data_IF_799463928599
#
_entry.id   IF_799463928599
#
_cell.length_a   1.000
_cell.length_b   1.000
_cell.length_c   1.000
_cell.angle_alpha   90.00
_cell.angle_beta   90.00
_cell.angle_gamma   90.00
#
_symmetry.space_group_name_H-M   'P 1'
#
loop_
_entity.id
_entity.type
_entity.pdbx_description
1 polymer ?
#
# COMPACT_ATOMS: atom_id res chain seq x y z
N UNK A 1 28.44 63.25 51.85
CA UNK A 1 28.38 62.63 50.98
C UNK A 1 29.82 61.65 49.70
N UNK A 2 30.38 61.63 51.15
CA UNK A 2 31.56 60.40 50.34
C UNK A 2 31.94 59.89 51.52
N UNK A 3 31.07 58.79 51.99
CA UNK A 3 31.33 58.23 53.53
C UNK A 3 30.24 57.10 53.79
N UNK A 4 29.53 56.94 51.85
CA UNK A 4 29.08 55.91 52.53
C UNK A 4 29.43 55.01 51.02
N UNK A 5 30.37 54.83 50.51
CA UNK A 5 30.77 53.91 49.27
C UNK A 5 32.24 53.07 49.28
N UNK A 6 32.34 52.79 50.58
CA UNK A 6 33.51 52.61 51.12
C UNK A 6 33.64 51.17 52.22
N UNK A 7 32.17 50.59 51.94
CA UNK A 7 32.00 49.59 52.87
C UNK A 7 31.51 48.26 51.93
N UNK A 8 32.08 48.42 50.74
CA UNK A 8 32.40 46.67 49.95
C UNK A 8 33.51 46.20 49.46
N UNK A 9 34.09 47.37 49.44
CA UNK A 9 35.53 46.23 49.14
C UNK A 9 36.80 45.74 50.16
N UNK A 10 36.13 45.05 51.32
CA UNK A 10 36.94 44.05 52.32
C UNK A 10 36.45 42.79 52.89
N UNK A 11 36.32 41.65 51.78
CA UNK A 11 36.91 40.31 51.98
C UNK A 11 36.98 39.83 50.82
N UNK A 12 38.25 40.22 50.28
CA UNK A 12 39.03 39.02 49.11
C UNK A 12 40.73 39.26 49.42
N UNK A 13 41.05 38.78 50.26
CA UNK A 13 42.47 38.27 50.69
C UNK A 13 43.07 36.78 51.31
N UNK A 14 43.34 35.85 50.35
CA UNK A 14 44.19 35.13 50.59
C UNK A 14 44.28 33.73 49.08
N UNK A 15 45.68 33.88 48.62
CA UNK A 15 46.75 34.29 48.00
C UNK A 15 47.56 34.14 46.79
N UNK A 16 47.73 34.75 46.04
CA UNK A 16 48.24 34.41 44.77
C UNK A 16 49.90 34.18 44.77
N UNK A 17 50.54 33.00 44.73
CA UNK A 17 51.67 33.06 43.58
C UNK A 17 51.42 31.47 43.05
N UNK A 18 51.58 31.28 41.75
CA UNK A 18 52.49 32.15 40.64
C UNK A 18 53.02 31.19 39.85
N UNK A 19 53.11 31.00 38.44
CA UNK A 19 52.97 32.37 37.41
C UNK A 19 52.44 31.26 36.08
N UNK A 20 52.49 31.97 35.08
CA UNK A 20 53.04 32.18 33.61
C UNK A 20 52.00 31.10 32.72
N UNK A 21 51.70 30.96 31.54
CA UNK A 21 51.05 31.70 30.42
C UNK A 21 50.79 30.95 29.06
N UNK A 22 49.53 31.20 28.56
CA UNK A 22 49.90 30.88 27.22
C UNK A 22 49.04 29.99 26.43
N UNK A 23 47.91 29.43 26.10
CA UNK A 23 47.35 29.54 25.13
C UNK A 23 46.03 28.72 24.67
N UNK A 24 45.37 28.64 23.94
CA UNK A 24 43.89 28.65 23.52
C UNK A 24 43.24 27.29 23.16
N UNK A 25 42.27 27.29 22.35
CA UNK A 25 41.22 26.09 23.57
C UNK A 25 41.05 24.66 22.53
N UNK A 26 41.17 23.66 23.32
CA UNK A 26 40.95 22.02 22.99
C UNK A 26 39.89 21.47 23.59
N UNK A 27 38.59 21.06 23.46
CA UNK A 27 37.83 19.98 23.09
C UNK A 27 37.28 19.05 24.52
N UNK A 28 35.95 18.99 24.40
CA UNK A 28 34.65 18.14 24.96
C UNK A 28 35.74 16.72 25.32
N UNK A 29 35.03 16.45 25.96
CA UNK A 29 34.82 14.06 26.33
C UNK A 29 34.13 14.77 27.47
N UNK A 30 33.57 13.30 28.29
CA UNK A 30 33.49 11.93 27.07
C UNK A 30 31.93 11.80 27.81
N UNK A 31 31.59 10.28 26.90
CA UNK A 31 32.08 9.24 26.36
C UNK A 31 30.70 8.02 25.99
N UNK A 32 30.48 8.09 24.71
CA UNK A 32 30.26 6.88 23.61
C UNK A 32 30.53 5.48 24.46
N UNK A 33 29.88 4.86 25.18
CA UNK A 33 30.12 3.73 25.23
C UNK A 33 29.71 2.53 24.26
N UNK A 34 31.00 2.46 23.41
CA UNK A 34 31.15 1.46 21.84
C UNK A 34 31.19 0.06 22.20
N UNK A 35 29.95 -0.64 22.04
CA UNK A 35 29.89 -1.60 21.94
C UNK A 35 30.95 -2.73 21.24
N UNK A 36 32.28 -3.01 21.43
CA UNK A 36 32.68 -3.87 20.52
C UNK A 36 32.75 -5.52 20.53
N UNK A 37 31.55 -6.04 19.60
CA UNK A 37 31.84 -7.80 19.46
C UNK A 37 32.09 -8.33 18.20
N UNK A 38 33.28 -8.84 17.76
CA UNK A 38 34.62 -8.97 17.32
C UNK A 38 33.84 -10.55 16.62
N UNK A 39 33.41 -10.89 15.69
CA UNK A 39 33.95 -12.39 14.70
C UNK A 39 33.34 -13.76 14.62
N UNK A 40 32.45 -14.12 14.45
CA UNK A 40 32.79 -15.53 13.92
C UNK A 40 32.18 -16.84 14.11
N UNK A 41 30.82 -17.14 12.90
CA UNK A 41 30.16 -18.45 13.52
C UNK A 41 29.28 -19.00 12.11
N UNK A 42 29.59 -19.64 12.11
CA UNK A 42 28.82 -20.21 10.46
C UNK A 42 27.64 -20.65 10.89
N UNK A 43 26.20 -20.47 10.45
CA UNK A 43 25.07 -21.37 9.84
C UNK A 43 23.94 -21.89 10.61
N UNK A 44 22.97 -21.24 10.91
CA UNK A 44 22.17 -21.81 11.81
C UNK A 44 20.66 -21.47 11.40
N UNK A 45 19.66 -21.97 10.80
CA UNK A 45 18.09 -21.76 11.22
C UNK A 45 17.36 -22.24 12.58
N UNK A 46 16.91 -20.61 12.71
CA UNK A 46 16.14 -20.96 14.15
C UNK A 46 15.74 -19.25 14.05
N UNK A 47 14.30 -19.56 14.80
CA UNK A 47 13.64 -18.22 14.55
C UNK A 47 13.85 -17.60 15.90
N UNK A 48 13.72 -16.26 15.71
CA UNK A 48 13.42 -15.30 16.88
C UNK A 48 11.72 -14.98 17.50
N UNK A 49 11.92 -15.26 18.78
CA UNK A 49 10.36 -14.97 19.26
C UNK A 49 9.54 -13.72 18.69
N UNK A 50 8.08 -13.29 18.56
CA UNK A 50 7.52 -13.23 18.03
C UNK A 50 7.50 -11.49 18.04
N UNK A 51 8.06 -10.70 16.95
CA UNK A 51 7.92 -9.28 16.65
C UNK A 51 6.54 -8.85 17.66
N UNK A 52 6.43 -7.87 18.49
CA UNK A 52 5.63 -7.50 19.27
C UNK A 52 4.99 -6.31 18.93
N UNK A 53 5.54 -5.13 18.29
CA UNK A 53 5.50 -3.87 18.10
C UNK A 53 5.08 -3.69 16.68
N UNK A 54 3.70 -2.68 16.64
CA UNK A 54 3.79 -2.30 15.08
C UNK A 54 3.17 -0.92 15.08
N UNK A 55 3.52 0.40 13.95
CA UNK A 55 3.66 1.29 14.11
C UNK A 55 3.28 2.01 12.76
N UNK A 56 2.40 2.64 12.59
CA UNK A 56 2.30 3.13 10.72
C UNK A 56 2.27 4.79 10.45
N UNK A 57 3.30 4.91 10.00
CA UNK A 57 3.47 6.69 9.43
C UNK A 57 2.75 6.17 7.62
N UNK A 58 1.63 7.15 7.56
CA UNK A 58 1.48 7.82 6.03
C UNK A 58 2.33 8.51 5.25
N UNK A 59 2.62 7.81 4.40
CA UNK A 59 3.74 8.87 3.28
C UNK A 59 3.38 9.41 2.37
N UNK A 60 3.45 9.88 1.39
CA UNK A 60 2.88 10.87 0.58
C UNK A 60 3.98 9.99 -0.37
N UNK A 61 4.04 10.09 -2.05
CA UNK A 61 4.84 9.80 -3.13
C UNK A 61 6.53 10.08 -2.80
N UNK A 62 6.08 11.45 -2.57
CA UNK A 62 8.09 11.97 -2.73
C UNK A 62 8.77 11.38 -1.06
N UNK A 63 8.01 11.46 0.11
CA UNK A 63 8.12 10.65 1.07
C UNK A 63 8.72 9.43 0.55
N UNK A 64 7.66 8.50 0.21
CA UNK A 64 7.68 7.31 0.09
C UNK A 64 9.55 6.67 -0.96
N UNK A 65 9.44 7.85 -1.90
CA UNK A 65 11.07 7.63 -2.68
C UNK A 65 11.96 8.09 -1.92
N UNK A 66 12.13 8.82 -1.32
CA UNK A 66 13.24 9.31 -0.54
C UNK A 66 13.53 8.36 1.43
N UNK A 67 12.43 7.48 1.48
CA UNK A 67 12.60 6.61 2.66
C UNK A 67 13.11 5.43 2.05
N UNK A 68 12.59 4.79 0.74
CA UNK A 68 13.01 3.45 -0.02
C UNK A 68 14.49 4.00 -0.07
N UNK A 69 14.59 4.92 -1.08
CA UNK A 69 16.24 5.39 -1.36
C UNK A 69 16.39 4.44 -2.40
N UNK A 70 17.84 4.95 -3.31
CA UNK A 70 18.25 4.26 -4.64
C UNK A 70 18.59 2.80 -4.15
N UNK A 71 17.92 2.06 -4.57
CA UNK A 71 17.42 0.45 -4.39
C UNK A 71 17.35 0.19 -3.35
N UNK A 72 16.61 0.53 -2.26
CA UNK A 72 16.38 0.56 -1.08
C UNK A 72 17.56 0.85 0.10
N UNK A 73 18.63 1.51 -0.76
CA UNK A 73 19.51 1.53 0.34
C UNK A 73 19.20 2.41 1.69
N UNK A 74 18.41 3.69 1.67
CA UNK A 74 17.73 4.70 2.74
C UNK A 74 16.97 3.40 4.09
N UNK A 75 16.43 2.48 3.29
CA UNK A 75 15.00 2.07 3.94
C UNK A 75 16.31 0.81 5.08
N UNK A 76 16.95 0.07 3.93
CA UNK A 76 18.39 -0.84 4.81
C UNK A 76 18.89 -0.19 5.69
N UNK A 77 19.36 1.25 5.53
CA UNK A 77 20.14 2.17 6.51
C UNK A 77 19.32 2.31 7.80
N UNK A 78 17.81 2.61 7.54
CA UNK A 78 17.23 3.10 8.58
C UNK A 78 17.07 1.46 9.67
N UNK A 79 16.72 0.33 8.43
CA UNK A 79 16.28 -1.21 9.52
C UNK A 79 17.53 -1.44 10.13
N UNK A 80 19.03 -1.06 9.50
CA UNK A 80 20.31 -1.63 10.00
C UNK A 80 20.97 -0.54 11.56
N UNK A 81 20.23 0.61 11.56
CA UNK A 81 20.48 1.43 12.31
C UNK A 81 19.55 1.50 13.98
N UNK A 82 18.07 0.90 13.35
CA UNK A 82 17.29 1.01 14.46
C UNK A 82 16.96 -0.49 14.85
N UNK A 83 17.50 -1.52 14.14
CA UNK A 83 17.47 -2.89 14.26
C UNK A 83 15.40 -3.05 14.26
N UNK A 84 14.62 -1.97 13.78
CA UNK A 84 13.71 -2.58 13.02
C UNK A 84 13.22 -2.90 11.77
N UNK A 85 11.63 -3.53 11.77
CA UNK A 85 11.56 -3.77 9.97
C UNK A 85 10.87 -2.48 9.39
N UNK A 86 11.07 -2.35 8.47
CA UNK A 86 10.21 -1.34 7.40
C UNK A 86 9.32 -2.26 6.56
N UNK A 87 8.30 -1.94 6.33
CA UNK A 87 6.82 -2.73 5.39
C UNK A 87 6.26 -1.47 4.46
N UNK A 88 6.50 -1.37 3.41
CA UNK A 88 5.56 -0.32 2.31
C UNK A 88 4.23 -1.28 2.06
N UNK A 89 2.88 -0.28 2.10
CA UNK A 89 2.39 -1.08 1.44
C UNK A 89 2.46 -0.99 -0.38
N UNK A 90 1.97 -1.80 -1.19
CA UNK A 90 1.88 -1.71 -2.80
C UNK A 90 1.94 -0.35 -3.20
N UNK A 91 2.56 -0.21 -4.47
CA UNK A 91 2.47 1.40 -5.15
C UNK A 91 1.15 1.74 -5.59
N UNK A 92 -0.41 0.82 -5.70
CA UNK A 92 -1.84 1.44 -5.70
C UNK A 92 -2.38 1.40 -4.22
N UNK A 93 -1.72 0.81 -3.08
CA UNK A 93 -1.84 0.35 -2.24
C UNK A 93 -2.24 1.50 -1.04
N UNK A 94 -3.02 2.67 -1.70
CA UNK A 94 -2.98 3.71 -0.64
C UNK A 94 -4.07 3.87 0.71
N UNK A 95 -3.54 4.70 1.67
CA UNK A 95 -4.50 4.64 2.76
C UNK A 95 -6.08 5.73 2.75
N UNK A 96 -7.19 5.56 3.05
CA UNK A 96 -8.40 5.87 2.42
C UNK A 96 -8.21 7.26 2.56
N UNK A 97 -9.09 8.01 1.66
CA UNK A 97 -8.63 9.65 0.95
C UNK A 97 -7.41 10.53 1.01
N UNK A 98 -6.66 9.36 0.57
CA UNK A 98 -5.42 9.97 0.82
C UNK A 98 -4.71 9.68 -0.90
N UNK A 99 -3.78 10.31 -0.70
CA UNK A 99 -2.60 9.47 -1.98
C UNK A 99 -1.27 8.79 -1.29
N UNK A 100 -1.62 8.64 0.44
CA UNK A 100 -0.55 8.26 1.20
C UNK A 100 -0.41 6.94 1.16
N UNK A 101 0.83 6.43 0.87
CA UNK A 101 1.01 5.25 1.56
C UNK A 101 1.17 4.65 2.44
N UNK A 102 0.65 3.32 3.12
CA UNK A 102 1.57 2.93 4.51
C UNK A 102 2.51 2.66 4.95
N UNK A 103 3.52 3.33 5.73
CA UNK A 103 4.45 3.09 6.26
C UNK A 103 4.50 1.99 7.66
N UNK A 104 5.00 0.46 7.54
CA UNK A 104 5.08 0.10 8.86
C UNK A 104 6.16 -0.41 9.19
N UNK A 105 6.16 -0.01 10.94
CA UNK A 105 7.83 -0.55 11.43
C UNK A 105 7.02 -1.37 12.18
N UNK A 106 7.93 -2.53 12.58
CA UNK A 106 7.80 -3.50 12.80
C UNK A 106 9.42 -3.46 14.18
N UNK A 107 9.12 -3.26 15.67
CA UNK A 107 9.61 -3.48 16.44
C UNK A 107 9.43 -4.09 17.41
N UNK A 108 10.75 -4.90 17.84
CA UNK A 108 10.46 -5.84 19.22
C UNK A 108 9.91 -5.10 20.74
N UNK A 109 10.51 -3.81 20.65
CA UNK A 109 10.52 -3.24 22.03
C UNK A 109 10.22 -1.76 21.16
N UNK A 110 9.15 -0.70 22.10
CA UNK A 110 9.36 0.74 21.80
C UNK A 110 10.79 1.10 21.08
N UNK A 111 11.60 1.18 22.05
CA UNK A 111 13.08 1.93 21.87
C UNK A 111 13.05 1.89 20.26
N UNK A 112 12.88 0.63 19.29
CA UNK A 112 13.82 0.27 18.59
C UNK A 112 12.27 1.18 17.16
N UNK A 113 11.05 1.08 18.19
CA UNK A 113 10.56 1.69 16.82
C UNK A 113 10.44 3.43 17.09
N UNK A 114 10.67 3.88 17.89
CA UNK A 114 11.30 5.17 18.38
C UNK A 114 12.72 5.58 17.65
N UNK A 115 13.41 4.75 17.35
CA UNK A 115 15.10 4.62 16.95
C UNK A 115 14.68 4.88 15.41
N UNK A 116 13.39 4.23 14.85
CA UNK A 116 13.03 4.12 13.32
C UNK A 116 12.66 5.03 12.92
N UNK A 117 11.47 5.65 13.91
CA UNK A 117 10.76 7.07 13.70
C UNK A 117 11.24 8.57 13.75
N UNK A 118 12.52 8.55 14.82
CA UNK A 118 13.85 9.33 14.48
C UNK A 118 14.62 9.11 13.05
N UNK A 119 15.04 8.57 12.96
CA UNK A 119 15.29 8.61 11.11
C UNK A 119 14.06 9.05 10.51
N UNK A 120 13.23 8.24 10.25
CA UNK A 120 12.04 8.78 9.50
C UNK A 120 12.02 9.87 9.21
N UNK A 121 11.90 10.72 10.50
CA UNK A 121 11.98 12.35 11.13
C UNK A 121 13.11 12.79 10.24
N UNK A 122 14.13 13.15 10.49
CA UNK A 122 15.48 13.10 9.82
C UNK A 122 15.01 13.22 7.94
N UNK A 123 14.73 12.05 7.57
CA UNK A 123 14.07 11.95 6.21
C UNK A 123 13.09 12.86 5.77
N UNK A 124 12.22 12.87 6.90
CA UNK A 124 10.76 14.27 6.36
C UNK A 124 11.41 14.98 6.06
N UNK A 125 12.33 15.80 7.07
CA UNK A 125 13.24 17.13 6.86
C UNK A 125 13.36 17.58 5.64
N UNK A 126 14.95 16.49 5.20
CA UNK A 126 15.54 16.65 4.50
C UNK A 126 14.56 16.46 2.21
N UNK A 127 13.53 15.95 2.99
CA UNK A 127 12.53 15.59 1.72
C UNK A 127 11.84 17.05 1.78
N UNK A 128 11.63 17.17 2.62
CA UNK A 128 10.43 18.52 2.61
C UNK A 128 11.09 20.20 2.04
N UNK A 129 12.46 19.62 2.45
CA UNK A 129 13.15 21.34 2.51
C UNK A 129 13.96 20.88 0.46
N UNK A 130 14.59 19.78 0.21
CA UNK A 130 14.49 19.42 -1.30
C UNK A 130 13.45 20.03 -2.15
N UNK A 131 12.37 19.81 -1.25
CA UNK A 131 11.02 19.84 -2.49
C UNK A 131 10.93 21.90 -2.24
N UNK A 132 10.39 22.17 -1.54
CA UNK A 132 10.43 23.45 -1.23
C UNK A 132 11.70 24.27 -2.30
N UNK A 133 12.92 23.86 -2.73
CA UNK A 133 13.79 24.77 -3.29
C UNK A 133 13.41 24.17 -4.93
N UNK A 134 12.66 23.42 -5.27
CA UNK A 134 12.15 22.77 -6.29
C UNK A 134 10.99 23.57 -7.25
N UNK A 135 10.47 23.59 -5.95
CA UNK A 135 8.73 23.86 -6.84
C UNK A 135 9.17 25.76 -5.47
N UNK A 136 9.24 26.96 -6.04
CA UNK A 136 9.05 27.93 -5.59
C UNK A 136 7.68 28.13 -5.47
N UNK A 137 7.00 28.59 -4.19
CA UNK A 137 5.62 28.96 -3.35
C UNK A 137 4.66 28.36 -4.12
N UNK A 138 4.47 27.39 -4.33
CA UNK A 138 2.75 26.70 -5.25
C UNK A 138 2.41 25.69 -4.09
N UNK A 139 3.16 25.27 -2.99
CA UNK A 139 2.91 23.80 -2.06
C UNK A 139 2.17 23.82 -1.02
N UNK A 140 2.18 25.14 -0.68
CA UNK A 140 1.26 25.36 0.65
C UNK A 140 -0.48 25.00 1.25
N UNK A 141 -1.07 24.81 0.13
CA UNK A 141 -2.42 24.24 0.10
C UNK A 141 -2.63 23.23 0.01
N UNK A 142 -1.20 22.16 -0.64
CA UNK A 142 -1.58 20.35 -0.67
C UNK A 142 -1.91 19.93 0.54
N UNK A 143 -2.87 18.97 0.95
CA UNK A 143 -3.35 18.53 1.52
C UNK A 143 -2.17 17.19 2.62
N UNK A 144 -1.33 16.94 1.40
CA UNK A 144 -0.51 15.84 1.98
C UNK A 144 1.40 16.90 1.58
N UNK A 145 1.38 18.24 1.99
CA UNK A 145 2.52 18.72 2.03
C UNK A 145 3.08 18.18 2.57
N UNK A 146 4.26 18.19 3.21
CA UNK A 146 5.37 17.54 4.15
C UNK A 146 5.85 19.27 5.04
N UNK A 147 5.61 20.16 4.87
CA UNK A 147 5.79 21.20 5.43
C UNK A 147 4.57 21.68 6.19
N UNK A 148 5.11 22.28 7.29
CA UNK A 148 4.05 22.98 7.81
C UNK A 148 3.66 24.79 7.85
N UNK A 149 2.88 25.28 8.48
CA UNK A 149 2.82 26.82 8.07
C UNK A 149 3.98 27.38 8.35
N UNK A 150 4.65 27.25 9.42
CA UNK A 150 5.81 28.18 10.56
C UNK A 150 7.65 27.70 9.53
N UNK A 151 8.13 28.47 9.23
CA UNK A 151 9.60 27.79 8.97
C UNK A 151 9.97 27.31 10.18
N UNK A 152 10.39 25.68 9.12
CA UNK A 152 10.90 24.87 10.19
C UNK A 152 10.27 24.01 11.08
N UNK A 153 8.66 23.86 10.67
CA UNK A 153 7.96 23.33 10.57
C UNK A 153 7.61 22.00 9.67
N UNK A 154 6.98 21.05 9.77
CA UNK A 154 7.21 19.77 9.22
C UNK A 154 5.95 18.94 9.79
N UNK A 155 5.21 18.27 8.68
CA UNK A 155 4.20 17.50 8.99
C UNK A 155 3.85 16.55 8.95
N UNK A 156 4.15 15.11 9.61
CA UNK A 156 4.43 13.88 10.14
C UNK A 156 2.49 13.63 10.29
N UNK A 157 2.51 12.51 9.02
CA UNK A 157 1.11 11.90 9.31
C UNK A 157 1.42 10.56 9.60
N UNK A 158 0.37 9.51 10.64
CA UNK A 158 0.43 8.55 11.35
C UNK A 158 -0.91 8.35 10.88
N UNK A 159 -1.13 6.64 11.10
CA UNK A 159 -2.39 6.48 11.39
C UNK A 159 -2.22 5.43 13.16
N UNK A 160 -3.11 5.71 13.21
CA UNK A 160 -3.48 5.69 14.46
C UNK A 160 -4.37 4.38 15.04
N UNK A 161 -4.29 3.12 15.55
CA UNK A 161 -5.59 2.36 16.10
C UNK A 161 -6.95 3.16 16.93
N UNK A 162 -7.74 2.86 16.21
CA UNK A 162 -8.96 3.16 16.85
C UNK A 162 -9.24 3.09 18.67
N UNK A 163 -8.64 2.43 19.27
CA UNK A 163 -8.92 2.02 20.17
C UNK A 163 -7.89 2.44 21.33
N UNK A 164 -6.86 3.08 21.09
CA UNK A 164 -5.77 4.08 21.39
C UNK A 164 -6.04 5.22 20.63
N UNK A 165 -6.81 5.22 20.11
CA UNK A 165 -7.20 7.02 19.92
C UNK A 165 -7.51 7.67 20.83
N UNK A 166 -8.94 6.62 20.78
CA UNK A 166 -10.04 7.47 22.12
C UNK A 166 -9.30 8.00 23.87
N UNK A 167 -8.06 7.16 23.62
CA UNK A 167 -7.10 7.33 25.22
C UNK A 167 -6.38 8.70 25.13
N UNK A 168 -5.67 8.38 23.82
CA UNK A 168 -4.78 9.54 23.24
C UNK A 168 -5.48 11.01 23.07
N UNK A 169 -7.22 10.90 22.54
CA UNK A 169 -7.60 12.21 23.33
C UNK A 169 -7.84 12.31 24.45
N UNK A 170 -8.85 11.48 24.81
CA UNK A 170 -9.22 11.73 26.69
C UNK A 170 -10.29 12.71 26.48
N UNK A 171 -10.78 12.27 28.05
CA UNK A 171 -12.16 12.57 27.89
C UNK A 171 -12.53 14.09 28.03
N UNK A 172 -13.23 14.72 26.91
CA UNK A 172 -13.06 15.65 26.47
C UNK A 172 -11.81 16.65 26.35
N UNK A 173 -10.91 15.63 25.56
CA UNK A 173 -9.90 16.15 24.48
C UNK A 173 -8.38 16.79 25.71
N UNK A 174 -8.83 16.11 26.94
CA UNK A 174 -7.66 16.64 28.22
C UNK A 174 -6.38 15.94 28.14
N UNK A 175 -6.44 14.58 27.46
CA UNK A 175 -5.25 14.17 27.22
C UNK A 175 -4.56 14.57 25.99
N UNK A 176 -4.61 14.74 24.96
CA UNK A 176 -4.32 15.73 23.80
C UNK A 176 -3.94 17.09 24.24
N UNK A 177 -4.82 17.49 24.63
CA UNK A 177 -4.39 19.12 24.99
C UNK A 177 -2.90 18.95 26.00
N UNK A 178 -2.76 17.87 27.03
CA UNK A 178 -1.64 17.98 27.97
C UNK A 178 -0.50 17.72 26.81
N UNK A 179 -0.94 16.60 26.24
CA UNK A 179 0.38 15.63 24.95
C UNK A 179 0.61 17.18 24.39
N UNK A 180 -0.03 18.01 23.91
CA UNK A 180 0.16 19.37 22.89
C UNK A 180 0.75 20.58 23.68
N UNK A 181 0.55 20.43 25.13
CA UNK A 181 1.18 21.51 25.93
C UNK A 181 2.65 21.15 26.32
N UNK A 182 2.82 19.63 26.50
CA UNK A 182 4.46 19.10 26.85
C UNK A 182 5.21 19.23 25.37
N UNK A 183 4.44 18.50 24.64
CA UNK A 183 5.72 18.72 23.42
C UNK A 183 5.49 19.83 22.79
N UNK A 184 4.68 21.10 23.03
CA UNK A 184 4.41 21.53 21.94
C UNK A 184 4.40 21.96 20.33
N UNK A 185 3.61 20.21 20.29
CA UNK A 185 3.05 19.83 19.13
C UNK A 185 1.77 20.29 18.40
N UNK A 186 1.89 20.54 17.24
CA UNK A 186 0.02 21.12 17.07
C UNK A 186 -0.12 19.20 16.47
N UNK A 187 -1.10 18.81 17.13
CA UNK A 187 -1.47 17.30 17.04
C UNK A 187 -2.97 17.25 16.28
N UNK A 188 -3.25 17.39 15.29
CA UNK A 188 -4.89 16.71 14.82
C UNK A 188 -4.86 15.35 14.52
N UNK A 189 -5.89 14.87 14.88
CA UNK A 189 -6.91 13.53 14.69
C UNK A 189 -8.31 13.94 14.06
N UNK A 190 -8.29 13.12 12.56
CA UNK A 190 -9.24 13.09 12.02
C UNK A 190 -10.71 12.47 12.59
N UNK A 191 -11.34 12.49 12.21
CA UNK A 191 -12.96 12.12 12.45
C UNK A 191 -13.30 10.82 11.79
N UNK A 192 -12.41 10.56 10.79
CA UNK A 192 -12.88 9.24 9.82
C UNK A 192 -12.19 8.16 10.27
N UNK A 193 -12.72 6.83 10.47
CA UNK A 193 -11.96 5.98 11.14
C UNK A 193 -11.83 4.69 10.08
N UNK A 194 -11.35 4.09 9.02
CA UNK A 194 -11.35 2.85 8.31
C UNK A 194 -10.12 1.81 8.77
N UNK A 195 -11.54 0.82 8.78
CA UNK A 195 -11.22 -0.42 9.64
C UNK A 195 -10.28 -0.76 10.52
N UNK A 196 -10.42 0.35 11.85
CA UNK A 196 -9.76 0.42 12.86
C UNK A 196 -9.07 1.46 12.40
N UNK A 197 -8.21 2.11 12.10
CA UNK A 197 -7.41 3.03 11.70
C UNK A 197 -8.06 4.21 11.39
N UNK A 198 -7.33 5.47 12.63
CA UNK A 198 -7.83 6.74 12.34
C UNK A 198 -6.38 7.50 12.10
N UNK A 199 -6.28 8.63 11.07
CA UNK A 199 -5.10 9.71 10.85
C UNK A 199 -5.22 10.39 11.79
N UNK A 200 -4.36 10.72 11.84
CA UNK A 200 -3.27 11.99 12.51
C UNK A 200 -2.35 12.60 12.51
N UNK A 201 -2.02 14.06 12.01
CA UNK A 201 -1.15 14.80 12.07
C UNK A 201 -0.41 15.89 12.90
N UNK A 202 0.83 15.12 13.07
CA UNK A 202 1.42 15.30 14.22
C UNK A 202 2.66 17.20 13.48
N UNK A 203 2.44 18.58 13.29
CA UNK A 203 3.11 19.16 13.28
C UNK A 203 4.24 20.17 13.99
N UNK A 204 5.17 20.30 13.77
CA UNK A 204 6.31 21.01 14.37
C UNK A 204 7.69 20.94 14.23
N UNK A 205 8.91 21.55 14.96
CA UNK A 205 9.93 21.19 14.76
C UNK A 205 10.60 19.76 14.73
N UNK A 206 11.21 18.75 14.26
CA UNK A 206 11.73 17.58 14.36
C UNK A 206 11.62 17.33 15.80
N UNK A 207 12.29 17.43 16.59
CA UNK A 207 12.43 17.86 18.49
C UNK A 207 10.78 17.10 18.51
N UNK A 208 10.15 18.54 18.23
CA UNK A 208 8.70 18.73 18.66
C UNK A 208 7.83 17.07 18.14
N UNK A 209 8.23 16.81 17.12
CA UNK A 209 7.78 15.88 16.58
C UNK A 209 7.91 14.89 17.05
N UNK A 210 9.18 14.37 17.23
CA UNK A 210 10.31 13.10 18.06
C UNK A 210 9.38 13.00 19.61
N UNK A 211 9.32 14.23 20.29
CA UNK A 211 8.46 14.14 21.58
C UNK A 211 7.33 14.00 21.21
N UNK A 212 6.74 14.21 20.66
CA UNK A 212 4.92 13.87 20.72
C UNK A 212 5.22 12.09 20.08
N UNK A 213 5.80 11.97 19.33
CA UNK A 213 6.03 10.35 19.07
C UNK A 213 6.25 9.46 20.00
N UNK A 214 6.64 9.77 21.12
CA UNK A 214 7.41 8.99 22.16
C UNK A 214 6.02 9.10 23.20
N UNK A 215 5.23 9.92 23.65
CA UNK A 215 4.28 9.84 24.24
C UNK A 215 3.02 9.42 23.07
N UNK A 216 2.93 9.38 21.96
CA UNK A 216 2.03 8.39 21.48
C UNK A 216 1.43 7.07 21.12
N UNK A 217 3.20 6.62 20.93
CA UNK A 217 3.87 5.18 21.40
C UNK A 217 3.68 4.61 22.24
N UNK A 218 4.03 5.38 23.18
CA UNK A 218 3.88 4.73 25.03
C UNK A 218 2.44 4.49 25.12
N UNK A 219 1.37 5.41 24.61
CA UNK A 219 -0.07 5.33 24.24
C UNK A 219 -0.67 3.93 23.48
N UNK A 220 -0.19 3.94 22.12
CA UNK A 220 -0.72 2.96 22.01
C UNK A 220 -0.16 1.45 22.49
N UNK A 221 1.16 1.69 23.11
CA UNK A 221 1.72 0.36 23.62
C UNK A 221 0.72 -0.25 25.05
N UNK A 222 0.49 0.85 25.99
CA UNK A 222 -0.03 0.68 27.24
C UNK A 222 -1.35 0.26 26.93
N UNK A 223 -2.10 0.99 25.20
CA UNK A 223 -3.66 0.75 25.50
C UNK A 223 -4.01 -1.40 24.52
N UNK A 224 -2.91 -1.30 24.03
CA UNK A 224 -3.28 -3.03 22.79
C UNK A 224 -2.27 -3.69 23.44
N UNK A 225 -2.56 -4.73 23.35
CA UNK A 225 -1.89 -5.90 22.95
C UNK A 225 -0.87 -5.96 22.06
N UNK A 226 0.54 -6.44 22.21
CA UNK A 226 1.28 -6.86 21.39
C UNK A 226 0.76 -7.35 20.12
N UNK A 227 0.15 -8.97 20.06
CA UNK A 227 -0.53 -8.93 19.15
C UNK A 227 -1.89 -8.60 18.37
N UNK A 228 -2.68 -8.14 18.82
CA UNK A 228 -3.26 -7.10 17.98
C UNK A 228 -2.44 -5.82 17.83
N UNK A 229 -1.44 -5.22 17.84
CA UNK A 229 -0.24 -3.99 16.91
C UNK A 229 0.04 -5.18 16.21
N UNK A 230 0.23 -6.07 15.87
CA UNK A 230 0.58 -6.89 14.69
C UNK A 230 -0.13 -7.21 13.73
N UNK A 231 -1.20 -7.65 14.30
CA UNK A 231 -2.29 -7.74 13.38
C UNK A 231 -2.54 -7.14 12.55
N UNK A 232 -3.34 -5.20 13.51
CA UNK A 232 -3.53 -4.06 12.74
C UNK A 232 -2.53 -4.05 12.39
N UNK A 233 -0.78 -3.91 12.43
CA UNK A 233 0.50 -3.63 11.58
C UNK A 233 -0.02 -4.71 9.80
N UNK A 234 -0.53 -5.62 10.19
CA UNK A 234 -0.44 -6.57 8.52
C UNK A 234 -1.47 -6.42 7.82
N UNK A 235 -2.43 -5.19 8.10
CA UNK A 235 -3.30 -4.69 7.47
C UNK A 235 -2.18 -3.40 6.82
N UNK A 236 -2.16 -3.46 5.61
CA UNK A 236 -1.95 -2.27 4.71
C UNK A 236 -2.47 -2.21 3.32
N UNK A 237 -3.56 -3.00 3.04
CA UNK A 237 -4.66 -2.67 2.00
C UNK A 237 -5.63 -2.65 2.56
N UNK A 238 -6.48 -1.18 2.48
CA UNK A 238 -7.52 -0.99 2.71
C UNK A 238 -8.79 -0.99 1.81
N UNK A 239 -9.70 -1.52 1.87
CA UNK A 239 -11.14 -1.61 0.58
C UNK A 239 -11.24 -0.11 0.25
N UNK A 240 -11.06 0.73 -0.88
CA UNK A 240 -11.31 1.59 -1.56
C UNK A 240 -12.89 1.81 -1.96
N UNK A 241 -13.47 1.80 -0.72
CA UNK A 241 -14.26 2.42 -0.90
C UNK A 241 -14.72 3.75 -1.82
N UNK A 242 -15.75 3.28 -3.22
CA UNK A 242 -15.50 4.09 -4.43
C UNK A 242 -15.77 5.44 -4.01
N UNK A 243 -14.72 6.19 -4.55
CA UNK A 243 -14.88 7.98 -4.27
C UNK A 243 -15.99 8.34 -4.65
N UNK A 244 -16.19 8.87 -3.47
CA UNK A 244 -17.51 10.04 -3.81
C UNK A 244 -16.61 10.97 -4.09
N UNK A 245 -16.28 11.38 -5.09
CA UNK A 245 -16.55 13.08 -5.97
C UNK A 245 -16.96 13.59 -5.02
N UNK A 246 -16.72 14.30 -4.05
CA UNK A 246 -17.55 15.36 -3.38
C UNK A 246 -16.97 16.65 -4.60
N UNK A 247 -18.20 16.37 -5.96
CA UNK A 247 -18.72 17.67 -6.71
C UNK A 247 -18.38 18.90 -6.02
N UNK A 248 -17.26 20.11 -6.48
CA UNK A 248 -17.19 21.44 -5.06
C UNK A 248 -18.63 22.09 -5.88
N UNK A 249 -19.55 21.85 -5.41
CA UNK A 249 -20.81 22.20 -5.06
C UNK A 249 -20.33 23.46 -4.91
N UNK A 250 -20.40 24.73 -5.90
CA UNK A 250 -20.37 26.09 -5.55
C UNK A 250 -21.87 26.70 -4.78
N UNK A 251 -22.06 26.20 -3.68
CA UNK A 251 -23.30 26.93 -3.49
C UNK A 251 -23.28 27.81 -2.35
N UNK A 252 -22.90 29.00 -2.56
CA UNK A 252 -22.80 30.16 -2.27
C UNK A 252 -24.28 30.64 -1.10
N UNK A 253 -23.88 30.25 0.33
CA UNK A 253 -24.31 31.10 1.64
C UNK A 253 -24.86 31.99 1.38
N UNK A 254 -25.87 33.11 1.47
CA UNK A 254 -25.59 34.45 1.34
C UNK A 254 -25.44 34.75 3.25
N UNK A 255 -24.55 35.69 3.32
CA UNK A 255 -24.46 36.25 4.60
C UNK A 255 -25.75 37.26 5.18
N UNK A 256 -26.30 36.71 6.18
CA UNK A 256 -26.69 37.37 7.05
C UNK A 256 -26.65 37.37 8.43
N UNK A 257 -26.09 38.35 8.89
CA UNK A 257 -26.03 38.99 10.25
C UNK A 257 -27.39 38.67 10.62
N UNK A 258 -27.66 38.09 11.75
CA UNK A 258 -28.64 38.68 13.11
C UNK A 258 -28.30 38.28 14.69
N UNK A 259 -27.95 39.35 15.39
CA UNK A 259 -27.91 38.91 16.32
C UNK A 259 -29.29 38.25 16.80
N UNK A 260 -29.44 37.18 17.87
CA UNK A 260 -30.51 37.37 19.13
C UNK A 260 -29.82 36.18 19.79
N UNK A 261 -30.27 36.64 21.29
CA UNK A 261 -29.92 35.92 23.02
C UNK A 261 -31.11 34.61 22.81
N UNK A 262 -30.76 33.73 22.99
CA UNK A 262 -31.80 32.84 24.45
C UNK A 262 -30.77 32.17 25.03
N UNK A 263 -31.31 32.98 26.05
CA UNK A 263 -31.20 32.16 27.67
C UNK A 263 -32.66 31.09 27.79
N UNK A 264 -32.72 30.96 29.05
CA UNK A 264 -33.41 29.83 29.52
C UNK A 264 -32.61 27.99 29.23
N UNK A 265 -32.57 26.92 30.00
CA UNK A 265 -33.31 26.90 31.58
C UNK A 265 -32.92 25.71 31.40
N UNK A 266 -32.24 25.42 33.05
CA UNK A 266 -31.80 23.94 33.40
C UNK A 266 -33.01 23.15 33.64
N UNK A 267 -32.50 21.61 33.30
CA UNK A 267 -33.71 20.40 32.99
C UNK A 267 -32.50 19.21 32.89
N UNK A 268 -32.79 19.17 34.81
CA UNK A 268 -31.93 17.85 35.27
C UNK A 268 -32.56 16.39 33.92
N UNK A 269 -31.84 15.94 33.17
CA UNK A 269 -32.65 14.68 32.95
C UNK A 269 -31.04 13.40 33.18
N UNK A 270 -31.87 12.63 34.27
CA UNK A 270 -31.25 11.50 34.62
C UNK A 270 -30.44 10.47 33.21
N UNK A 271 -29.13 10.38 34.01
CA UNK A 271 -28.57 9.29 33.04
C UNK A 271 -29.22 7.89 33.08
N UNK A 272 -29.68 7.22 31.55
CA UNK A 272 -30.05 5.66 31.96
C UNK A 272 -28.44 4.85 32.10
N UNK A 273 -28.38 3.75 32.69
CA UNK A 273 -27.51 3.36 32.32
C UNK A 273 -27.05 2.68 31.19
N UNK A 274 -25.66 2.27 30.61
CA UNK A 274 -24.93 1.71 29.78
C UNK A 274 -24.75 0.40 29.56
N UNK A 275 -25.96 -0.51 29.52
CA UNK A 275 -25.61 -1.91 28.81
C UNK A 275 -23.74 -2.21 28.13
N UNK A 276 -23.48 -3.24 28.63
CA UNK A 276 -22.17 -3.73 28.51
C UNK A 276 -22.12 -4.94 27.32
N UNK A 277 -21.70 -4.05 25.94
CA UNK A 277 -22.25 -4.92 25.20
C UNK A 277 -21.18 -6.30 25.13
N UNK A 278 -21.98 -7.77 25.27
CA UNK A 278 -21.76 -8.76 25.71
C UNK A 278 -21.04 -9.48 23.87
N UNK A 279 -19.74 -9.50 23.66
CA UNK A 279 -19.16 -9.93 22.76
C UNK A 279 -19.79 -11.58 22.37
N UNK A 280 -20.51 -12.25 21.98
CA UNK A 280 -21.17 -13.41 21.62
C UNK A 280 -19.53 -14.27 21.59
N UNK A 281 -19.47 -15.47 22.17
CA UNK A 281 -18.35 -16.45 21.84
C UNK A 281 -18.87 -17.18 20.29
N UNK A 282 -17.72 -16.99 19.61
CA UNK A 282 -17.66 -17.32 18.16
C UNK A 282 -16.90 -18.38 18.08
N UNK A 283 -17.10 -19.40 17.82
CA UNK A 283 -15.73 -21.01 17.75
C UNK A 283 -14.96 -20.63 16.33
N UNK A 284 -13.97 -21.26 16.36
CA UNK A 284 -12.71 -20.81 15.71
C UNK A 284 -13.32 -22.18 14.12
N UNK A 285 -12.47 -21.06 13.35
CA UNK A 285 -13.46 -21.40 11.53
C UNK A 285 -12.16 -22.45 11.33
N UNK A 286 -12.45 -23.78 11.42
CA UNK A 286 -11.11 -25.08 10.90
C UNK A 286 -11.76 -25.77 9.86
N UNK A 287 -13.15 -25.48 9.49
CA UNK A 287 -13.78 -26.16 8.26
C UNK A 287 -13.91 -25.68 7.09
N UNK A 288 -14.53 -26.22 6.00
CA UNK A 288 -15.05 -25.96 4.80
C UNK A 288 -15.78 -25.59 4.55
N UNK A 289 -16.56 -25.91 5.35
CA UNK A 289 -18.42 -25.63 6.19
C UNK A 289 -18.65 -25.26 6.93
N UNK A 290 -17.73 -24.36 7.41
CA UNK A 290 -18.03 -24.02 9.01
C UNK A 290 -18.36 -22.40 8.65
N UNK A 291 -18.45 -21.71 7.60
CA UNK A 291 -18.70 -20.33 7.35
C UNK A 291 -20.48 -20.43 6.90
N UNK A 292 -20.71 -21.49 6.43
CA UNK A 292 -22.46 -21.95 6.04
C UNK A 292 -23.10 -21.47 7.62
N UNK A 293 -22.31 -22.65 7.87
CA UNK A 293 -23.22 -23.18 9.51
C UNK A 293 -23.01 -22.03 10.46
N UNK A 294 -22.30 -21.06 10.34
CA UNK A 294 -22.01 -19.95 10.92
C UNK A 294 -22.81 -19.16 10.60
N UNK A 295 -22.84 -18.66 9.32
CA UNK A 295 -24.09 -17.83 8.87
C UNK A 295 -25.93 -18.36 9.35
N UNK A 296 -26.40 -19.43 9.20
CA UNK A 296 -27.01 -20.15 9.55
C UNK A 296 -27.71 -19.80 11.22
N UNK A 297 -26.39 -19.76 11.99
CA UNK A 297 -26.39 -19.69 13.67
C UNK A 297 -26.79 -18.10 13.90
N UNK A 298 -25.78 -17.64 12.90
CA UNK A 298 -25.82 -15.92 13.15
C UNK A 298 -27.31 -15.28 13.04
N UNK A 299 -27.64 -15.73 11.57
CA UNK A 299 -29.15 -15.48 10.91
C UNK A 299 -29.58 -15.21 12.47
N UNK A 300 -30.18 -16.39 12.72
CA UNK A 300 -30.79 -16.89 13.84
C UNK A 300 -30.50 -15.66 15.11
N UNK A 301 -29.42 -14.67 15.35
CA UNK A 301 -29.39 -13.78 16.21
C UNK A 301 -29.11 -12.51 15.74
N UNK A 302 -30.03 -12.23 14.96
CA UNK A 302 -29.80 -11.17 13.98
C UNK A 302 -31.35 -10.26 15.23
N UNK A 303 -31.49 -9.13 15.36
CA UNK A 303 -32.71 -8.07 15.45
C UNK A 303 -33.58 -8.49 14.59
N UNK A 304 -34.84 -8.52 15.03
CA UNK A 304 -36.13 -8.85 14.28
C UNK A 304 -35.66 -7.66 12.70
N UNK A 305 -36.10 -8.42 11.74
CA UNK A 305 -36.13 -6.74 11.09
C UNK A 305 -35.13 -6.44 10.03
N UNK A 306 -34.10 -6.90 10.92
CA UNK A 306 -32.42 -6.42 10.50
C UNK A 306 -31.98 -7.00 9.51
N UNK A 307 -32.26 -8.73 8.78
CA UNK A 307 -31.96 -9.31 7.83
C UNK A 307 -32.33 -8.89 6.50
N UNK A 308 -33.75 -7.95 6.85
CA UNK A 308 -34.08 -7.47 5.94
C UNK A 308 -34.02 -6.06 4.65
N UNK A 309 -33.43 -5.44 5.71
CA UNK A 309 -32.29 -4.33 5.78
C UNK A 309 -31.62 -4.09 4.13
N UNK A 310 -31.74 -3.15 3.70
CA UNK A 310 -30.71 -2.90 2.28
C UNK A 310 -29.48 -3.14 2.92
N UNK A 311 -28.60 -4.08 2.45
CA UNK A 311 -27.30 -4.20 2.32
C UNK A 311 -26.66 -4.24 0.93
N UNK A 312 -25.37 -3.16 1.04
CA UNK A 312 -24.49 -3.82 -0.64
C UNK A 312 -23.25 -4.29 -0.26
N UNK A 313 -22.60 -5.42 -1.01
CA UNK A 313 -21.58 -6.16 -1.32
C UNK A 313 -21.28 -5.10 -2.62
N UNK A 314 -19.44 -4.93 -3.22
CA UNK A 314 -18.85 -4.43 -4.37
C UNK A 314 -17.62 -5.44 -4.51
N UNK A 315 -18.07 -6.14 -5.16
CA UNK A 315 -15.93 -6.96 -5.83
C UNK A 315 -15.54 -6.18 -7.49
N UNK A 316 -14.28 -5.92 -7.35
CA UNK A 316 -14.04 -5.48 -8.94
C UNK A 316 -13.29 -6.76 -9.54
N UNK A 317 -13.89 -6.75 -10.90
CA UNK A 317 -14.08 -7.96 -11.62
C UNK A 317 -13.06 -7.48 -13.38
N UNK A 318 -12.24 -8.39 -13.62
CA UNK A 318 -11.71 -8.38 -15.17
C UNK A 318 -12.59 -7.82 -15.86
N UNK A 319 -12.39 -6.54 -16.69
CA UNK A 319 -12.90 -6.22 -17.76
C UNK A 319 -13.64 -7.22 -18.98
N UNK A 320 -13.22 -8.35 -19.26
CA UNK A 320 -13.37 -9.17 -20.30
C UNK A 320 -14.03 -10.20 -19.68
N UNK A 321 -14.52 -10.10 -18.19
CA UNK A 321 -15.33 -11.21 -17.65
C UNK A 321 -16.83 -10.78 -17.72
N UNK A 322 -17.04 -9.06 -17.63
CA UNK A 322 -17.95 -8.51 -17.22
C UNK A 322 -19.30 -8.83 -18.41
N UNK A 323 -18.91 -8.63 -19.78
CA UNK A 323 -19.81 -8.88 -20.44
C UNK A 323 -20.33 -10.20 -20.56
N UNK A 324 -19.97 -11.70 -20.29
CA UNK A 324 -20.64 -13.03 -20.03
C UNK A 324 -21.26 -12.97 -18.42
N UNK A 325 -21.00 -11.85 -17.69
CA UNK A 325 -21.67 -11.52 -16.68
C UNK A 325 -23.16 -11.02 -16.20
N UNK A 326 -23.06 -10.10 -17.54
CA UNK A 326 -24.42 -9.26 -18.17
C UNK A 326 -25.35 -10.50 -18.77
N UNK A 327 -24.44 -11.06 -19.34
CA UNK A 327 -25.12 -12.35 -20.14
C UNK A 327 -25.79 -11.69 -21.56
N UNK A 328 -26.05 -12.22 -22.55
CA UNK A 328 -26.78 -11.42 -24.16
C UNK A 328 -27.99 -10.59 -23.86
N UNK A 329 -27.80 -9.63 -23.95
CA UNK A 329 -28.91 -8.65 -23.58
C UNK A 329 -29.35 -8.59 -22.08
N UNK A 330 -28.49 -8.78 -21.52
CA UNK A 330 -28.94 -8.84 -19.83
C UNK A 330 -29.59 -9.59 -19.17
N UNK A 331 -29.37 -11.20 -19.79
CA UNK A 331 -30.31 -12.38 -19.68
C UNK A 331 -29.74 -12.99 -18.18
N UNK A 332 -28.66 -12.94 -18.14
CA UNK A 332 -27.69 -13.39 -16.73
C UNK A 332 -28.18 -12.17 -15.52
N UNK A 333 -27.74 -11.27 -15.81
CA UNK A 333 -27.72 -10.25 -14.30
C UNK A 333 -29.59 -10.29 -14.67
N UNK A 334 -30.52 -9.87 -15.66
CA UNK A 334 -31.80 -9.92 -14.94
C UNK A 334 -32.36 -11.68 -14.15
N UNK A 335 -31.79 -12.56 -14.31
CA UNK A 335 -32.29 -13.91 -13.76
C UNK A 335 -32.07 -13.23 -12.38
N UNK A 336 -30.40 -13.09 -12.28
CA UNK A 336 -30.10 -12.84 -10.66
C UNK A 336 -30.74 -11.92 -9.99
N UNK A 337 -31.02 -10.74 -10.30
CA UNK A 337 -31.64 -10.05 -9.72
C UNK A 337 -33.35 -10.62 -9.68
N UNK A 338 -33.97 -11.25 -10.10
CA UNK A 338 -35.14 -11.41 -10.59
C UNK A 338 -35.21 -12.71 -9.30
N UNK A 339 -34.32 -13.44 -9.00
CA UNK A 339 -34.47 -14.63 -8.09
C UNK A 339 -33.77 -14.31 -7.08
N UNK A 340 -32.84 -13.47 -6.65
CA UNK A 340 -32.44 -13.07 -5.58
C UNK A 340 -32.73 -11.49 -4.90
N UNK A 341 -33.91 -10.85 -5.81
CA UNK A 341 -34.70 -9.56 -5.56
C UNK A 341 -33.48 -8.68 -4.79
N UNK A 342 -32.50 -9.00 -5.55
CA UNK A 342 -31.22 -7.72 -5.47
C UNK A 342 -30.99 -6.64 -6.71
N UNK A 343 -30.85 -5.86 -6.46
CA UNK A 343 -30.19 -4.78 -7.82
C UNK A 343 -29.21 -5.20 -7.92
N UNK A 344 -28.65 -5.75 -9.19
CA UNK A 344 -27.19 -5.74 -9.02
C UNK A 344 -26.90 -4.83 -10.95
N UNK A 345 -25.37 -4.25 -10.26
CA UNK A 345 -24.60 -3.16 -11.64
C UNK A 345 -23.51 -3.62 -11.29
N UNK A 346 -22.96 -2.88 -12.60
CA UNK A 346 -21.72 -2.62 -13.26
C UNK A 346 -20.99 -1.24 -13.02
N UNK A 347 -19.76 -0.70 -12.57
CA UNK A 347 -19.57 0.57 -12.80
C UNK A 347 -19.33 0.82 -14.30
N UNK A 348 -19.69 2.47 -14.93
CA UNK A 348 -19.76 2.47 -16.29
C UNK A 348 -17.89 2.76 -16.75
N UNK A 349 -17.43 2.18 -17.87
CA UNK A 349 -16.17 2.02 -18.67
C UNK A 349 -16.06 3.53 -19.36
N UNK A 350 -15.40 4.38 -18.94
CA UNK A 350 -14.71 5.77 -19.43
C UNK A 350 -15.07 5.74 -20.84
N UNK A 351 -15.38 6.63 -21.86
CA UNK A 351 -15.66 6.67 -23.31
C UNK A 351 -14.05 6.96 -23.81
N UNK A 352 -13.58 5.98 -24.48
CA UNK A 352 -11.89 5.98 -24.82
C UNK A 352 -10.79 5.49 -23.76
N UNK A 353 -10.64 4.97 -22.67
CA UNK A 353 -10.21 4.18 -22.02
C UNK A 353 -10.07 2.89 -22.06
N UNK A 354 -8.97 2.04 -22.04
CA UNK A 354 -9.22 0.67 -21.60
C UNK A 354 -9.14 0.37 -20.37
N UNK A 355 -10.35 0.21 -20.04
CA UNK A 355 -10.67 0.00 -18.43
C UNK A 355 -10.00 -1.43 -17.94
N UNK A 356 -9.25 -1.96 -17.20
CA UNK A 356 -8.95 -3.12 -16.99
C UNK A 356 -10.11 -4.23 -16.04
N UNK A 357 -10.51 -3.28 -15.35
CA UNK A 357 -11.44 -3.75 -14.11
C UNK A 357 -12.63 -3.18 -14.44
N UNK A 358 -13.93 -3.33 -13.90
CA UNK A 358 -15.08 -3.13 -13.92
C UNK A 358 -15.46 -3.55 -12.43
N UNK A 359 -16.35 -2.67 -11.24
CA UNK A 359 -16.98 -2.88 -10.03
C UNK A 359 -18.28 -3.22 -10.27
N UNK A 360 -18.10 -4.85 -9.78
CA UNK A 360 -19.74 -5.16 -9.75
C UNK A 360 -20.39 -4.80 -8.17
N UNK A 361 -21.53 -4.59 -8.03
CA UNK A 361 -22.43 -4.28 -6.94
C UNK A 361 -23.77 -4.50 -7.35
N UNK A 362 -23.52 -5.28 -5.21
CA UNK A 362 -25.12 -6.46 -5.40
C UNK A 362 -25.71 -5.24 -4.25
N UNK A 363 -27.17 -4.80 -3.80
CA UNK A 363 -27.93 -4.51 -3.09
C UNK A 363 -29.07 -5.15 -3.00
N UNK A 364 -29.07 -5.50 -1.80
CA UNK A 364 -30.83 -5.96 -1.36
C UNK A 364 -30.49 -6.97 0.16
N UNK A 365 -31.54 -7.33 0.31
CA UNK A 365 -31.14 -7.94 1.88
C UNK A 365 -29.85 -8.83 2.32
N UNK A 366 -29.71 -9.02 3.21
CA UNK A 366 -28.27 -9.45 3.37
C UNK A 366 -28.11 -11.07 2.64
N UNK A 367 -28.97 -11.91 3.58
CA UNK A 367 -28.77 -13.52 2.83
C UNK A 367 -29.09 -13.16 1.30
N UNK A 368 -30.00 -12.86 0.81
CA UNK A 368 -30.26 -12.49 -0.81
C UNK A 368 -28.56 -11.41 -1.40
N UNK A 369 -28.06 -10.75 -1.18
CA UNK A 369 -26.97 -9.85 -1.74
C UNK A 369 -26.04 -11.05 -1.44
N UNK A 370 -25.70 -12.10 -0.98
CA UNK A 370 -24.90 -13.01 -0.77
C UNK A 370 -24.99 -14.17 -1.74
N UNK A 371 -26.08 -14.47 -1.79
CA UNK A 371 -27.19 -15.35 -2.99
C UNK A 371 -26.44 -14.94 -4.06
N UNK A 372 -26.98 -13.68 -4.38
CA UNK A 372 -26.64 -12.82 -5.90
C UNK A 372 -25.03 -13.01 -6.29
N UNK A 373 -24.10 -12.87 -5.02
CA UNK A 373 -22.67 -12.63 -5.14
C UNK A 373 -22.29 -14.06 -5.51
N UNK A 374 -22.79 -15.61 -5.05
CA UNK A 374 -22.46 -16.78 -5.14
C UNK A 374 -23.27 -16.70 -6.37
N UNK A 375 -24.02 -16.52 -7.03
CA UNK A 375 -24.50 -16.75 -8.45
C UNK A 375 -23.54 -16.08 -9.52
N UNK A 376 -23.08 -14.70 -9.19
CA UNK A 376 -22.14 -14.11 -9.98
C UNK A 376 -20.74 -14.76 -10.04
N UNK A 377 -20.47 -15.00 -9.06
CA UNK A 377 -18.90 -15.52 -8.99
C UNK A 377 -19.31 -17.43 -9.27
N UNK A 378 -19.88 -18.12 -9.22
CA UNK A 378 -20.08 -19.39 -10.07
C UNK A 378 -19.89 -19.16 -11.97
N UNK A 379 -20.65 -17.53 -12.03
CA UNK A 379 -20.62 -17.96 -13.59
C UNK A 379 -19.56 -17.11 -13.82
N UNK A 380 -18.72 -16.16 -13.36
CA UNK A 380 -17.56 -15.83 -13.39
C UNK A 380 -16.31 -16.92 -14.03
N UNK A 381 -16.37 -17.66 -12.68
CA UNK A 381 -15.37 -18.94 -12.76
C UNK A 381 -15.58 -20.33 -14.15
N UNK A 382 -16.68 -19.91 -14.08
CA UNK A 382 -17.34 -20.60 -15.53
C UNK A 382 -16.75 -20.05 -17.51
N UNK A 383 -16.64 -19.15 -16.88
CA UNK A 383 -16.32 -18.16 -18.41
C UNK A 383 -14.68 -17.98 -17.90
N UNK A 384 -14.27 -17.83 -16.69
CA UNK A 384 -12.21 -18.10 -16.34
C UNK A 384 -12.37 -19.74 -17.21
N UNK A 385 -12.80 -20.77 -17.09
CA UNK A 385 -12.13 -22.06 -17.49
C UNK A 385 -12.54 -21.82 -18.93
N UNK A 386 -13.64 -21.87 -19.84
CA UNK A 386 -14.19 -21.88 -20.84
C UNK A 386 -12.73 -20.80 -21.78
N UNK A 387 -12.37 -19.96 -21.20
CA UNK A 387 -11.11 -19.06 -21.73
C UNK A 387 -9.86 -19.62 -21.81
N UNK A 388 -9.58 -20.51 -20.53
CA UNK A 388 -8.38 -21.13 -20.25
C UNK A 388 -8.45 -22.58 -21.59
N UNK A 389 -9.45 -23.16 -21.69
CA UNK A 389 -9.83 -24.32 -22.33
C UNK A 389 -9.82 -23.93 -24.10
N UNK A 390 -10.08 -22.66 -24.13
CA UNK A 390 -10.10 -22.10 -25.33
C UNK A 390 -8.85 -21.13 -26.32
N UNK A 391 -8.12 -21.13 -25.28
CA UNK A 391 -6.71 -20.14 -25.19
C UNK A 391 -5.88 -21.09 -25.26
N UNK A 392 -6.25 -22.60 -24.66
CA UNK A 392 -4.79 -23.82 -24.96
C UNK A 392 -5.23 -24.35 -26.52
N UNK A 393 -6.35 -25.01 -26.83
CA UNK A 393 -7.00 -25.15 -27.84
C UNK A 393 -6.26 -24.58 -29.30
N UNK A 394 -6.42 -23.34 -28.75
CA UNK A 394 -5.92 -22.21 -29.78
C UNK A 394 -4.46 -22.54 -30.07
N UNK A 395 -3.44 -22.69 -28.80
CA UNK A 395 -1.74 -22.72 -28.95
C UNK A 395 -1.44 -23.82 -29.44
N UNK A 396 -2.80 -25.18 -29.20
CA UNK A 396 -2.09 -26.62 -29.88
C UNK A 396 -2.72 -26.58 -31.38
N UNK A 397 -3.31 -25.60 -31.33
CA UNK A 397 -3.57 -25.29 -33.20
C UNK A 397 -2.38 -24.58 -33.51
N UNK A 398 -1.65 -23.42 -33.30
CA UNK A 398 -0.70 -23.37 -33.48
C UNK A 398 0.44 -23.22 -33.80
N UNK A 399 1.20 -24.65 -33.06
CA UNK A 399 1.64 -25.33 -32.43
C UNK A 399 1.58 -26.61 -33.62
N UNK A 400 0.68 -27.28 -34.22
CA UNK A 400 0.26 -28.18 -34.97
C UNK A 400 0.66 -27.60 -35.99
N UNK A 401 0.12 -26.48 -36.51
CA UNK A 401 0.45 -25.95 -38.00
C UNK A 401 1.79 -25.22 -38.32
N UNK A 402 2.66 -24.61 -37.22
CA UNK A 402 3.72 -24.74 -37.16
C UNK A 402 4.68 -26.20 -37.76
N UNK A 403 4.30 -26.88 -37.18
CA UNK A 403 4.72 -28.29 -37.41
C UNK A 403 4.74 -28.67 -38.78
N UNK A 404 3.26 -28.30 -39.20
CA UNK A 404 2.92 -29.50 -40.65
C UNK A 404 3.71 -28.31 -41.37
N UNK A 405 3.64 -26.86 -41.13
CA UNK A 405 4.21 -26.14 -42.33
C UNK A 405 6.30 -26.43 -42.51
N UNK A 406 6.55 -26.90 -41.17
CA UNK A 406 8.09 -27.37 -41.04
C UNK A 406 8.05 -28.61 -41.90
N UNK A 407 7.29 -29.40 -41.47
CA UNK A 407 7.22 -31.06 -42.31
C UNK A 407 6.98 -30.53 -44.13
N UNK A 408 6.19 -29.31 -44.36
CA UNK A 408 6.10 -29.37 -46.11
C UNK A 408 7.64 -28.63 -46.73
N UNK A 409 7.97 -27.98 -45.73
CA UNK A 409 9.39 -27.61 -45.89
C UNK A 409 10.30 -28.18 -46.17
N UNK A 410 10.62 -29.43 -45.50
CA UNK A 410 11.48 -30.31 -45.22
C UNK A 410 11.09 -31.34 -46.44
N UNK A 411 9.74 -31.63 -47.13
CA UNK A 411 9.19 -32.21 -48.04
C UNK A 411 9.81 -32.00 -49.49
N UNK A 412 9.81 -30.26 -49.01
CA UNK A 412 9.73 -30.09 -50.67
C UNK A 412 11.22 -29.84 -51.24
N UNK A 413 12.24 -29.52 -50.32
CA UNK A 413 14.15 -29.83 -50.10
C UNK A 413 14.61 -31.10 -50.08
N UNK A 414 13.90 -31.83 -49.82
CA UNK A 414 14.24 -33.82 -49.94
C UNK A 414 13.99 -33.70 -52.00
N UNK A 415 12.35 -33.57 -52.20
CA UNK A 415 12.30 -33.15 -53.47
C UNK A 415 13.34 -32.81 -54.46
N UNK A 416 13.80 -31.26 -54.12
CA UNK A 416 14.93 -31.07 -54.79
C UNK A 416 15.89 -31.71 -54.51
N UNK A 417 16.34 -32.23 -53.86
CA UNK A 417 17.78 -32.74 -53.68
C UNK A 417 17.69 -34.29 -54.42
N UNK A 418 16.15 -34.79 -54.19
CA UNK A 418 16.22 -36.16 -55.40
C UNK A 418 16.23 -35.88 -56.67
N UNK A 419 15.78 -34.14 -57.23
CA UNK A 419 15.90 -34.40 -58.97
C UNK A 419 17.08 -33.17 -58.98
N UNK A 420 18.12 -33.29 -58.26
CA UNK A 420 19.46 -33.14 -58.78
C UNK A 420 20.39 -34.57 -58.82
N UNK A 421 20.15 -35.13 -57.76
CA UNK A 421 20.60 -37.10 -57.70
C UNK A 421 20.32 -37.11 -59.11
N UNK A 422 18.67 -37.51 -59.90
CA UNK A 422 18.27 -38.04 -60.88
C UNK A 422 18.70 -37.17 -62.20
N UNK A 423 19.17 -36.03 -61.90
CA UNK A 423 19.82 -35.17 -63.19
C UNK A 423 21.03 -35.51 -63.24
N UNK A 424 22.26 -35.86 -62.16
CA UNK A 424 23.45 -36.43 -62.48
C UNK A 424 23.48 -38.15 -62.33
N UNK A 425 22.45 -39.00 -62.37
CA UNK A 425 22.45 -40.64 -62.32
C UNK A 425 22.31 -40.53 -63.73
N UNK A 426 22.14 -40.07 -64.72
CA UNK A 426 22.51 -40.23 -66.29
C UNK A 426 24.06 -41.10 -66.32
N UNK A 427 24.11 -42.41 -66.21
CA UNK A 427 25.53 -43.35 -66.34
C UNK A 427 25.70 -43.26 -68.02
N UNK A 428 26.98 -43.22 -68.69
CA UNK A 428 27.26 -43.53 -69.71
C UNK A 428 27.82 -45.05 -70.16
N UNK A 429 27.75 -45.93 -71.62
CA UNK A 429 28.44 -46.67 -72.01
C UNK A 429 26.98 -46.56 -73.56
N UNK A 430 27.77 -47.30 -74.59
CA UNK A 430 29.00 -47.49 -75.29
C UNK A 430 28.78 -48.27 -76.10
N UNK A 431 30.04 -48.27 -76.96
CA UNK A 431 30.57 -49.27 -77.74
C UNK A 431 30.15 -49.18 -79.24
N UNK A 432 31.78 -48.85 -80.14
CA UNK A 432 32.32 -49.44 -81.56
C UNK A 432 33.11 -48.59 -82.40
N UNK A 433 34.40 -49.28 -82.01
CA UNK A 433 35.19 -49.22 -82.68
C UNK A 433 35.22 -49.68 -84.08
N UNK A 434 36.45 -48.69 -84.92
CA UNK A 434 36.82 -49.03 -85.83
C UNK A 434 37.21 -48.18 -87.32
N UNK A 435 38.14 -48.15 -87.23
CA UNK A 435 39.07 -48.82 -88.49
C UNK A 435 39.20 -47.39 -89.76
N UNK A 436 40.37 -47.10 -89.86
CA UNK A 436 41.18 -45.61 -90.61
C UNK A 436 40.92 -45.68 -91.74
N UNK A 437 41.34 -44.77 -92.72
CA UNK A 437 41.41 -44.30 -93.95
C UNK A 437 41.94 -42.59 -94.50
N UNK A 438 42.91 -42.66 -94.88
CA UNK A 438 43.48 -41.25 -95.18
C UNK A 438 42.41 -40.62 -96.86
N UNK A 439 42.76 -39.16 -97.09
CA UNK A 439 41.96 -38.75 -97.83
C UNK A 439 42.44 -38.69 -99.21
N UNK A 440 41.35 -38.65 -100.19
CA UNK A 440 41.68 -38.84 -101.65
C UNK A 440 40.67 -38.17 -102.51
N UNK A 441 40.56 -37.11 -103.67
CA UNK A 441 40.03 -36.56 -104.75
C UNK A 441 39.34 -37.72 -105.78
N UNK A 442 37.91 -37.50 -105.63
CA UNK A 442 38.28 -37.23 -107.42
C UNK A 442 37.26 -37.86 -108.61
N UNK A 443 36.28 -37.02 -108.99
CA UNK A 443 36.28 -37.21 -110.47
C UNK A 443 35.36 -38.02 -110.71
N UNK A 444 33.89 -37.95 -110.86
CA UNK A 444 33.12 -38.86 -112.05
C UNK A 444 34.14 -39.01 -113.21
N UNK A 445 33.36 -40.17 -113.96
CA UNK A 445 33.52 -40.42 -115.30
C UNK A 445 33.48 -42.19 -115.60
N UNK A 446 32.37 -42.46 -116.52
CA UNK A 446 32.30 -43.55 -116.39
C UNK A 446 32.32 -43.96 -118.06
N UNK A 447 32.83 -45.43 -117.99
CA UNK A 447 33.66 -46.13 -119.13
C UNK A 447 34.86 -46.58 -118.94
#
# INVERSE_FOLDING_TARGET
>A
MKRELEEAEHLVGDELEGMEGLDEPREASPSAKRYRGKGGGKKGKGGGGPKRLAFKVLCPDAFVSSLIGIQGATRKAIEEESGGKLRFSGKEEFYPNSRCRTLVIYGDEAPIVLAALDRIVMRLVDTAENLSDRTGKGGRDDPETLLGKEPGEYVLRIALPKESTGRLIGPRGTSIKKLREETNAKVFVDNETFEGHQLARVIGPPDTINAALVQIVDCVESEMSAERLVQWGQQATFEQGSQHRRGRSRDQEPRRNDKEEWNHRSGSQERRPRERDEIGDFPPMDAVNAPLEAMQSLAGSFPDGALQLAHAVSCDLPNHCVGALIGTKGKFINHVQRTTETTVTFSEAPKGSEVAHRTLMIQGPLISVYAAHMMMMRKYHEEELKNQEEASRESERVTQSAVVDQLQTQLADLERQLHVLRSDGGSPAAGGCGGGGRPRKGGKGSR
#
